data_IF_875499973547
#
_entry.id   IF_875499973547
#
_cell.length_a   1.000
_cell.length_b   1.000
_cell.length_c   1.000
_cell.angle_alpha   90.00
_cell.angle_beta   90.00
_cell.angle_gamma   90.00
#
_symmetry.space_group_name_H-M   'P 1'
#
loop_
_entity.id
_entity.type
_entity.pdbx_description
1 polymer ?
#
# COMPACT_ATOMS: atom_id res chain seq x y z
N UNK A 1 2.30 -11.61 8.98
CA UNK A 1 2.76 -10.11 8.51
C UNK A 1 2.11 -8.98 8.57
N UNK A 2 3.16 -8.21 8.38
CA UNK A 2 2.54 -6.85 8.80
C UNK A 2 2.49 -5.88 7.77
N UNK A 3 1.26 -5.17 7.39
CA UNK A 3 1.45 -4.35 6.60
C UNK A 3 1.10 -2.81 6.81
N UNK A 4 1.88 -1.80 6.33
CA UNK A 4 1.79 -0.65 6.66
C UNK A 4 1.59 0.36 5.63
N UNK A 5 0.32 1.42 5.55
CA UNK A 5 0.40 2.47 4.47
C UNK A 5 0.77 3.71 5.31
N UNK A 6 2.00 4.32 4.29
CA UNK A 6 2.24 5.85 4.49
C UNK A 6 1.67 6.66 3.84
N UNK A 7 1.19 7.76 4.79
CA UNK A 7 -0.04 8.69 3.59
C UNK A 7 0.38 10.01 3.96
N UNK A 8 0.99 10.69 2.58
CA UNK A 8 1.12 12.06 2.61
C UNK A 8 0.18 12.95 3.09
N UNK A 9 -0.67 12.80 3.87
CA UNK A 9 -1.40 13.47 4.23
C UNK A 9 -1.51 13.62 6.16
N UNK A 10 -1.62 15.08 6.47
CA UNK A 10 -1.73 15.27 7.97
C UNK A 10 -2.81 14.75 8.45
N UNK A 11 -4.15 14.68 8.07
CA UNK A 11 -5.71 14.23 8.38
C UNK A 11 -6.15 14.05 7.19
N UNK A 12 -6.29 12.36 6.86
CA UNK A 12 -7.64 11.99 5.78
C UNK A 12 -9.03 12.64 6.82
N UNK A 13 -9.76 13.13 5.18
CA UNK A 13 -10.97 13.54 5.41
C UNK A 13 -11.95 12.46 5.99
N UNK A 14 -12.89 12.26 6.66
CA UNK A 14 -13.68 11.51 7.66
C UNK A 14 -14.20 10.08 7.19
N UNK A 15 -14.88 10.78 6.14
CA UNK A 15 -15.74 9.31 4.84
C UNK A 15 -14.36 8.41 4.36
N UNK A 16 -13.17 9.03 4.24
CA UNK A 16 -12.27 8.15 3.68
C UNK A 16 -11.54 7.69 4.92
N UNK A 17 -11.50 8.06 6.06
CA UNK A 17 -11.16 7.46 7.37
C UNK A 17 -11.50 6.15 7.74
N UNK A 18 -12.88 6.42 7.55
CA UNK A 18 -13.82 5.22 7.92
C UNK A 18 -13.68 4.26 7.20
N UNK A 19 -14.13 4.81 5.70
CA UNK A 19 -13.88 3.33 4.86
C UNK A 19 -12.08 2.22 4.62
N UNK A 20 -11.34 3.12 4.98
CA UNK A 20 -9.99 2.62 5.41
C UNK A 20 -10.15 1.76 6.63
N UNK A 21 -10.74 2.48 7.45
CA UNK A 21 -10.96 1.72 8.68
C UNK A 21 -11.79 0.27 8.83
N UNK A 22 -13.04 0.38 7.65
CA UNK A 22 -13.61 -1.22 7.62
C UNK A 22 -12.79 -1.97 6.97
N UNK A 23 -12.08 -1.38 5.93
CA UNK A 23 -10.88 -2.59 4.61
C UNK A 23 -10.07 -3.12 5.90
N UNK A 24 -9.51 -2.17 6.85
CA UNK A 24 -8.27 -2.92 7.86
C UNK A 24 -9.02 -3.74 8.48
N UNK A 25 -10.45 -3.29 9.02
CA UNK A 25 -10.77 -4.48 10.11
C UNK A 25 -11.52 -5.76 9.40
N UNK A 26 -11.33 -5.88 8.04
CA UNK A 26 -11.78 -6.98 7.18
C UNK A 26 -10.31 -7.57 6.69
N UNK A 27 -9.57 -7.16 6.85
CA UNK A 27 -8.12 -7.54 6.48
C UNK A 27 -7.21 -8.01 7.82
N UNK A 28 -7.57 -7.56 8.73
CA UNK A 28 -7.32 -8.23 10.43
C UNK A 28 -7.18 -9.20 10.28
N UNK A 29 -8.07 -10.56 9.72
CA UNK A 29 -8.23 -11.37 10.15
C UNK A 29 -7.04 -12.39 9.23
N UNK A 30 -6.63 -12.03 8.46
CA UNK A 30 -5.30 -12.07 7.50
C UNK A 30 -4.07 -12.16 7.87
N UNK A 31 -3.85 -10.36 8.51
CA UNK A 31 -2.76 -9.70 8.52
C UNK A 31 -3.00 -8.70 9.39
N UNK A 32 -2.19 -8.24 9.89
CA UNK A 32 -1.67 -6.58 10.43
C UNK A 32 -1.73 -5.57 9.81
N UNK A 33 -2.49 -5.03 9.83
CA UNK A 33 -2.50 -3.82 8.85
C UNK A 33 -2.94 -2.24 9.70
N UNK A 34 -2.14 -1.40 9.49
CA UNK A 34 -2.04 0.11 10.03
C UNK A 34 -1.70 1.00 9.11
N UNK A 35 -2.07 2.33 9.19
CA UNK A 35 -1.46 3.65 8.65
C UNK A 35 -1.10 4.49 9.45
N UNK A 36 -0.14 5.20 8.92
CA UNK A 36 0.89 6.09 9.46
C UNK A 36 0.44 7.62 8.77
N UNK A 37 0.00 8.30 9.16
CA UNK A 37 0.03 9.98 8.15
C UNK A 37 1.12 10.68 8.60
N UNK A 38 1.55 11.43 7.34
CA UNK A 38 2.96 12.34 7.67
C UNK A 38 2.44 13.44 7.24
N UNK A 39 2.40 14.94 8.38
CA UNK A 39 2.85 16.14 7.98
C UNK A 39 3.78 16.13 6.36
N UNK A 40 4.71 16.10 6.64
CA UNK A 40 6.11 16.00 6.09
C UNK A 40 6.34 14.16 5.20
N UNK A 41 6.23 13.98 4.53
CA UNK A 41 6.76 12.53 4.06
C UNK A 41 8.31 12.30 3.85
N UNK A 42 9.21 13.29 4.24
CA UNK A 42 10.22 13.49 4.21
C UNK A 42 10.87 12.70 5.29
N UNK A 43 10.02 12.68 6.19
CA UNK A 43 10.25 11.94 7.91
C UNK A 43 9.78 10.51 7.99
N UNK A 44 9.56 9.95 6.79
CA UNK A 44 9.19 8.78 6.41
C UNK A 44 10.35 7.52 7.56
N UNK A 45 9.91 6.87 8.06
CA UNK A 45 10.92 5.92 8.71
C UNK A 45 10.41 4.76 8.17
N UNK A 46 11.17 3.18 7.76
CA UNK A 46 11.19 2.27 7.25
C UNK A 46 11.27 1.09 8.05
N UNK A 47 10.20 0.40 8.10
CA UNK A 47 10.70 -1.57 8.72
C UNK A 47 12.33 -1.54 8.53
N UNK A 48 13.15 -2.79 9.44
CA UNK A 48 13.76 -3.68 8.90
C UNK A 48 12.97 -4.70 7.87
N UNK A 49 13.38 -5.18 7.14
CA UNK A 49 13.16 -6.44 6.35
C UNK A 49 11.47 -6.05 5.46
N UNK A 50 11.57 -4.92 4.82
CA UNK A 50 9.74 -4.64 4.35
C UNK A 50 10.51 -5.25 2.78
N UNK A 51 9.59 -5.41 2.38
CA UNK A 51 8.97 -5.00 0.56
C UNK A 51 8.40 -4.04 0.86
N UNK A 52 8.78 -3.12 -0.03
CA UNK A 52 8.76 -1.24 -0.33
C UNK A 52 8.03 -1.11 -1.53
N UNK A 53 6.37 -0.80 -1.59
CA UNK A 53 6.18 -0.09 -3.12
C UNK A 53 5.63 1.51 -2.37
N UNK A 54 5.96 1.88 -3.90
CA UNK A 54 5.67 3.28 -3.74
C UNK A 54 4.44 3.94 -4.62
N UNK A 55 3.68 4.12 -4.48
CA UNK A 55 2.21 4.37 -5.75
C UNK A 55 2.72 5.93 -6.37
N UNK A 56 2.90 5.28 -8.01
CA UNK A 56 2.64 6.16 -8.96
C UNK A 56 1.49 6.01 -9.96
N UNK A 57 1.69 6.85 -11.15
CA UNK A 57 0.69 7.04 -11.75
C UNK A 57 1.38 6.34 -13.33
N UNK A 58 0.93 6.16 -14.36
CA UNK A 58 1.01 6.24 -15.54
C UNK A 58 1.59 5.37 -16.94
N UNK A 59 1.99 4.20 -15.86
CA UNK A 59 2.54 3.04 -16.58
C UNK A 59 2.35 1.82 -15.81
N UNK A 60 2.45 0.39 -17.02
CA UNK A 60 2.44 -0.99 -15.79
C UNK A 60 1.63 -0.92 -14.36
N UNK A 61 0.20 -0.58 -14.57
CA UNK A 61 -0.65 -1.60 -14.02
C UNK A 61 -0.71 -2.68 -13.72
N UNK A 62 -0.89 -3.29 -12.31
CA UNK A 62 -1.35 -4.27 -11.98
C UNK A 62 -2.78 -5.29 -11.96
N UNK A 63 -3.23 -6.24 -12.11
CA UNK A 63 -4.79 -6.44 -12.13
C UNK A 63 -4.48 -6.87 -10.82
N UNK A 64 -6.01 -7.05 -10.03
CA UNK A 64 -5.96 -7.78 -8.55
C UNK A 64 -5.60 -8.66 -8.23
N UNK A 65 -5.67 -10.05 -9.48
CA UNK A 65 -5.17 -11.03 -9.35
C UNK A 65 -3.77 -11.02 -8.99
N UNK A 66 -2.75 -9.88 -10.09
CA UNK A 66 -1.52 -10.28 -10.20
C UNK A 66 -0.90 -9.56 -8.77
N UNK A 67 -1.64 -8.21 -7.96
CA UNK A 67 -1.12 -8.46 -6.85
C UNK A 67 -1.35 -9.29 -5.44
N UNK A 68 -2.64 -9.47 -5.95
CA UNK A 68 -2.85 -10.81 -4.96
C UNK A 68 -1.44 -12.23 -4.54
N UNK A 69 -0.69 -12.10 -6.56
CA UNK A 69 0.19 -13.67 -6.63
C UNK A 69 1.14 -12.47 -6.07
N UNK A 70 1.55 -11.22 -6.49
CA UNK A 70 2.68 -10.53 -5.58
C UNK A 70 2.89 -10.62 -3.92
N UNK A 71 1.83 -10.52 -3.19
CA UNK A 71 1.26 -10.35 -2.13
C UNK A 71 2.17 -11.79 -1.82
N UNK A 72 1.42 -12.86 -2.17
CA UNK A 72 1.74 -14.47 -1.91
C UNK A 72 3.46 -14.29 -2.28
N UNK A 73 3.81 -14.13 -3.02
CA UNK A 73 5.23 -14.19 -3.24
C UNK A 73 6.44 -13.48 -2.26
N UNK A 74 5.88 -12.56 -1.98
CA UNK A 74 6.99 -11.67 -0.92
C UNK A 74 6.55 -12.42 0.44
N UNK A 75 5.09 -12.74 0.55
CA UNK A 75 5.25 -13.60 2.26
C UNK A 75 5.73 -14.73 2.07
N UNK A 76 5.85 -15.61 1.09
CA UNK A 76 6.78 -16.66 0.75
C UNK A 76 8.49 -16.36 0.34
N UNK A 77 8.97 -15.36 0.04
CA UNK A 77 10.22 -14.75 0.64
C UNK A 77 10.84 -14.35 1.70
N UNK A 78 10.00 -14.81 2.82
CA UNK A 78 10.33 -14.14 3.99
C UNK A 78 10.70 -12.93 4.70
N UNK A 79 9.75 -11.77 3.69
CA UNK A 79 9.46 -10.39 4.38
C UNK A 79 8.48 -10.10 5.25
N UNK A 80 9.32 -9.53 6.25
CA UNK A 80 8.44 -9.22 7.97
C UNK A 80 7.23 -8.28 7.57
N UNK A 81 7.52 -7.77 6.73
CA UNK A 81 6.43 -6.06 6.33
C UNK A 81 6.64 -5.83 5.04
N UNK A 82 5.33 -5.76 4.27
CA UNK A 82 5.08 -4.66 3.20
C UNK A 82 4.45 -3.43 3.66
N UNK A 83 5.22 -3.01 3.06
CA UNK A 83 4.70 -0.86 3.11
C UNK A 83 4.74 -0.59 2.04
N UNK A 84 3.91 0.37 2.13
CA UNK A 84 3.02 0.79 0.46
C UNK A 84 3.45 2.29 1.47
N UNK A 85 3.92 3.31 0.36
CA UNK A 85 4.27 5.24 0.47
C UNK A 85 3.04 5.90 -0.74
N UNK A 86 1.93 6.67 -0.04
CA UNK A 86 0.98 6.87 -0.91
C UNK A 86 1.23 8.53 -1.33
N UNK A 87 1.90 8.95 -1.72
CA UNK A 87 2.18 10.88 -2.41
C UNK A 87 1.92 10.98 -3.22
N UNK A 88 1.44 12.27 -3.40
CA UNK A 88 0.85 13.18 -4.57
C UNK A 88 2.16 13.41 -5.40
N UNK A 89 3.29 13.33 -5.11
CA UNK A 89 4.52 13.74 -5.15
C UNK A 89 5.54 12.69 -5.14
N UNK A 90 5.97 11.53 -5.91
CA UNK A 90 6.00 10.54 -5.71
C UNK A 90 8.37 10.68 -5.45
N UNK A 91 8.56 11.73 -6.43
CA UNK A 91 9.93 12.27 -6.56
C UNK A 91 10.65 11.95 -5.09
N UNK A 92 10.49 13.19 -4.40
CA UNK A 92 11.33 13.33 -3.05
C UNK A 92 11.40 11.70 -2.63
N UNK A 93 10.15 10.98 -2.19
CA UNK A 93 10.10 9.71 -1.89
C UNK A 93 11.47 8.69 -2.69
N UNK A 94 11.18 8.50 -3.77
CA UNK A 94 12.15 7.99 -4.87
C UNK A 94 13.65 8.37 -4.51
N UNK A 95 13.84 9.86 -4.78
CA UNK A 95 15.39 10.52 -4.90
C UNK A 95 16.01 9.69 -3.02
N UNK A 96 14.84 9.78 -1.98
CA UNK A 96 15.18 9.14 -1.09
C UNK A 96 15.77 8.52 -0.80
N UNK A 97 14.99 6.74 -1.09
CA UNK A 97 15.29 5.95 -1.50
C UNK A 97 16.34 5.21 -1.96
N UNK A 98 16.74 6.53 -3.32
CA UNK A 98 17.91 5.62 -3.79
C UNK A 98 19.08 5.95 -3.19
N UNK A 99 19.07 6.98 -2.51
CA UNK A 99 19.96 7.77 -1.72
C UNK A 99 20.23 6.62 -0.63
N UNK A 100 19.30 6.18 0.15
CA UNK A 100 19.55 5.10 1.17
C UNK A 100 19.83 3.60 0.51
N UNK A 101 20.02 3.61 -0.85
CA UNK A 101 20.21 2.41 -1.56
C UNK A 101 19.10 1.51 -1.08
N UNK A 102 17.59 1.70 -0.83
CA UNK A 102 16.95 0.84 -0.55
C UNK A 102 16.07 0.68 -1.60
N UNK A 103 15.79 -0.69 -1.76
CA UNK A 103 15.14 -1.13 -3.02
C UNK A 103 13.52 -1.13 -3.05
N UNK A 104 13.08 -0.52 -4.03
CA UNK A 104 11.23 -0.59 -4.24
C UNK A 104 10.56 -0.94 -5.30
N UNK A 105 9.70 -1.07 -5.57
CA UNK A 105 8.49 -1.38 -7.08
C UNK A 105 8.02 0.10 -6.62
N UNK A 106 7.33 0.47 -8.11
CA UNK A 106 6.40 0.92 -8.27
C UNK A 106 4.53 0.42 -8.14
N UNK A 107 3.51 0.52 -7.47
CA UNK A 107 2.67 -0.12 -8.14
C UNK A 107 1.51 1.50 -8.31
N UNK A 108 1.17 1.08 -9.44
CA UNK A 108 0.38 1.68 -10.13
C UNK A 108 -1.25 1.46 -10.04
N UNK A 109 -2.63 2.06 -9.11
CA UNK A 109 -3.89 2.02 -9.30
C UNK A 109 -4.11 1.98 -10.41
N UNK A 110 -4.05 2.97 -11.09
CA UNK A 110 -4.61 4.05 -11.85
C UNK A 110 -3.58 4.70 -13.34
N UNK A 111 -4.05 4.46 -14.30
CA UNK A 111 -3.58 5.20 -15.55
C UNK A 111 -3.78 7.20 -14.73
N UNK A 112 -4.69 7.12 -14.10
CA UNK A 112 -5.50 8.66 -13.68
C UNK A 112 -5.06 8.85 -12.32
N UNK A 113 -4.68 10.40 -11.94
CA UNK A 113 -4.22 10.83 -11.11
C UNK A 113 -5.16 10.92 -9.64
N UNK A 114 -4.84 9.54 -8.92
CA UNK A 114 -5.60 9.82 -7.92
C UNK A 114 -5.25 10.73 -6.64
N UNK A 115 -6.15 11.59 -6.21
CA UNK A 115 -5.69 12.34 -4.51
C UNK A 115 -5.32 11.22 -3.58
N UNK A 116 -4.72 11.84 -2.60
CA UNK A 116 -4.15 10.26 -1.83
C UNK A 116 -5.45 9.83 -0.87
N UNK A 117 -6.47 10.45 -0.36
CA UNK A 117 -7.20 9.97 -0.05
C UNK A 117 -7.84 8.85 -0.45
N UNK A 118 -8.39 9.20 -1.76
CA UNK A 118 -8.80 8.13 -3.01
C UNK A 118 -7.82 6.79 -3.29
N UNK A 119 -6.73 7.02 -3.12
CA UNK A 119 -5.70 6.10 -3.25
C UNK A 119 -5.57 5.15 -2.43
N UNK A 120 -5.60 6.13 -1.06
CA UNK A 120 -5.66 5.14 0.08
C UNK A 120 -6.91 4.03 0.05
N UNK A 121 -8.01 4.26 0.40
CA UNK A 121 -9.18 3.63 0.12
C UNK A 121 -9.51 2.36 -0.66
N UNK A 122 -8.93 3.05 -2.14
CA UNK A 122 -8.50 2.14 -3.51
C UNK A 122 -7.67 0.79 -3.00
N UNK A 123 -6.90 1.56 -2.36
CA UNK A 123 -5.04 0.32 -1.60
C UNK A 123 -5.90 -0.67 -0.99
N UNK A 124 -6.77 0.13 -0.22
CA UNK A 124 -7.06 -0.68 1.20
C UNK A 124 -8.07 -1.39 0.90
N UNK A 125 -8.59 -1.64 -0.16
CA UNK A 125 -9.57 -2.76 -0.58
C UNK A 125 -8.90 -3.62 -1.54
N UNK A 126 -7.86 -3.14 -2.28
CA UNK A 126 -7.38 -3.92 -3.17
C UNK A 126 -6.03 -4.63 -2.18
N UNK A 127 -5.99 -4.55 -1.19
CA UNK A 127 -5.63 -5.76 -0.16
C UNK A 127 -6.05 -6.19 0.64
N UNK A 128 -6.85 -6.10 1.17
CA UNK A 128 -8.34 -6.65 1.21
C UNK A 128 -8.55 -7.80 -0.10
N UNK A 129 -8.48 -7.66 -0.98
CA UNK A 129 -9.17 -7.97 -2.38
C UNK A 129 -8.08 -9.40 -2.29
N UNK A 130 -6.70 -8.92 -2.22
CA UNK A 130 -5.60 -9.60 -2.46
C UNK A 130 -5.30 -10.49 -1.80
N UNK A 131 -6.06 -10.46 -0.32
CA UNK A 131 -6.32 -11.68 0.93
C UNK A 131 -7.64 -12.60 0.83
N UNK A 132 -8.18 -12.12 0.35
CA UNK A 132 -9.60 -12.98 -0.38
C UNK A 132 -9.17 -13.99 -1.54
N UNK A 133 -8.35 -13.24 -2.38
CA UNK A 133 -8.74 -14.50 -3.05
C UNK A 133 -7.05 -15.37 -3.00
N UNK A 134 -6.10 -15.00 -2.29
CA UNK A 134 -5.23 -15.97 -1.95
C UNK A 134 -6.14 -17.02 -0.92
N UNK A 135 -7.17 -16.52 -0.15
CA UNK A 135 -7.43 -17.68 0.66
C UNK A 135 -8.86 -18.36 0.08
N UNK A 136 -8.89 -17.90 -1.41
CA UNK A 136 -10.28 -18.53 -1.88
C UNK A 136 -11.11 -18.16 -1.27
N UNK A 137 -11.58 -17.32 -0.75
CA UNK A 137 -12.73 -16.43 -0.21
C UNK A 137 -13.83 -16.07 -1.63
N UNK A 138 -15.06 -16.25 -1.44
CA UNK A 138 -16.12 -15.60 -2.45
C UNK A 138 -15.90 -13.79 -2.09
N UNK A 139 -15.31 -13.29 -2.56
CA UNK A 139 -15.67 -11.45 -2.83
C UNK A 139 -15.03 -11.18 -3.99
N UNK A 140 -13.80 -11.38 -4.97
CA UNK A 140 -13.30 -10.98 -5.97
C UNK A 140 -14.47 -11.62 -7.11
N UNK A 141 -15.22 -10.82 -8.22
CA UNK A 141 -15.88 -11.16 -9.22
C UNK A 141 -15.05 -10.89 -10.38
#
# INVERSE_FOLDING_TARGET
MDIILHIAEKKLDECYDAAISEYFKRTSAFANIKKKLYKDISKLQLEKSSYIFVLDYGCNTLTSTELAKKISGINLAGFSYIEFIITSDSSIVKDNLNCQSIKYDILTLSTMKLNNNTASVCLAEQIYRAYTINNNISYHK
#
